data_IF_690107714031
#
_entry.id   IF_690107714031
#
_cell.length_a   1.000
_cell.length_b   1.000
_cell.length_c   1.000
_cell.angle_alpha   90.00
_cell.angle_beta   90.00
_cell.angle_gamma   90.00
#
_symmetry.space_group_name_H-M   'P 1'
#
loop_
_entity.id
_entity.type
_entity.pdbx_description
1 polymer ?
#
# COMPACT_ATOMS: atom_id res chain seq x y z
N UNK A 1 -17.32 24.91 24.60
CA UNK A 1 -16.56 26.08 23.93
C UNK A 1 -14.86 25.89 24.79
N UNK A 2 -14.56 24.82 23.87
CA UNK A 2 -12.98 24.09 23.97
C UNK A 2 -12.37 23.73 23.12
N UNK A 3 -12.90 23.81 21.38
CA UNK A 3 -12.09 24.01 20.73
C UNK A 3 -11.52 25.14 20.39
N UNK A 4 -11.85 26.05 19.95
CA UNK A 4 -10.86 27.22 19.65
C UNK A 4 -9.66 27.51 20.23
N UNK A 5 -9.44 26.96 21.81
CA UNK A 5 -7.94 27.02 22.38
C UNK A 5 -7.38 26.11 22.12
N UNK A 6 -6.98 24.94 21.48
CA UNK A 6 -6.55 23.84 21.29
C UNK A 6 -5.94 24.49 20.01
N UNK A 7 -6.75 24.85 18.98
CA UNK A 7 -5.92 25.04 17.81
C UNK A 7 -5.23 26.22 17.83
N UNK A 8 -5.47 27.54 19.02
CA UNK A 8 -4.52 28.33 19.01
C UNK A 8 -3.65 27.78 19.98
N UNK A 9 -3.53 27.13 20.58
CA UNK A 9 -2.47 26.41 21.11
C UNK A 9 -0.90 25.65 20.51
N UNK A 10 -1.83 25.49 19.85
CA UNK A 10 -1.39 24.14 18.79
C UNK A 10 -1.07 24.71 16.96
N UNK A 11 -1.07 25.94 17.09
CA UNK A 11 -1.23 26.72 15.08
C UNK A 11 0.24 26.48 14.39
N UNK A 12 1.11 26.12 15.03
CA UNK A 12 2.74 25.79 14.15
C UNK A 12 2.62 24.22 13.99
N UNK A 13 2.00 23.90 14.61
CA UNK A 13 1.90 22.48 14.74
C UNK A 13 1.29 22.15 13.81
N UNK A 14 -0.30 22.18 13.35
CA UNK A 14 -1.37 22.23 12.76
C UNK A 14 -0.83 23.15 11.54
N UNK A 15 0.23 24.11 11.17
CA UNK A 15 0.36 24.89 10.27
C UNK A 15 1.59 23.82 9.28
N UNK A 16 2.53 23.02 10.29
CA UNK A 16 3.34 22.30 9.78
C UNK A 16 3.14 21.27 9.12
N UNK A 17 1.59 20.34 9.20
CA UNK A 17 0.86 19.18 8.89
C UNK A 17 -0.15 19.73 7.88
N UNK A 18 -0.34 20.82 8.04
CA UNK A 18 -1.21 21.40 7.07
C UNK A 18 -1.04 21.35 5.32
N UNK A 19 0.00 21.27 4.83
CA UNK A 19 0.64 20.81 3.94
C UNK A 19 0.54 19.36 3.74
N UNK A 20 0.99 18.53 4.39
CA UNK A 20 0.79 17.41 4.38
C UNK A 20 -0.73 16.65 4.49
N UNK A 21 -1.15 17.09 4.72
CA UNK A 21 -2.84 16.79 4.86
C UNK A 21 -3.43 17.11 3.52
N UNK A 22 -3.24 18.76 3.40
CA UNK A 22 -3.98 18.75 1.85
C UNK A 22 -3.57 17.84 0.34
N UNK A 23 -2.10 17.60 0.78
CA UNK A 23 -1.52 16.72 -0.20
C UNK A 23 -2.26 15.31 -0.11
N UNK A 24 -2.48 14.57 0.35
CA UNK A 24 -3.02 13.28 0.92
C UNK A 24 -4.74 13.43 0.51
N UNK A 25 -4.83 14.12 1.05
CA UNK A 25 -6.66 14.44 0.61
C UNK A 25 -6.73 14.91 -0.74
N UNK A 26 -6.14 15.82 -1.52
CA UNK A 26 -6.04 16.24 -2.67
C UNK A 26 -5.46 15.34 -3.75
N UNK A 27 -4.66 14.49 -3.47
CA UNK A 27 -3.78 14.20 -4.42
C UNK A 27 -4.56 12.31 -3.79
N UNK A 28 -4.64 11.66 -2.77
CA UNK A 28 -4.95 10.34 -2.43
C UNK A 28 -6.34 10.25 -2.43
N UNK A 29 -7.19 10.68 -1.70
CA UNK A 29 -8.24 10.68 -1.61
C UNK A 29 -9.30 11.57 -2.50
N UNK A 30 -9.42 11.92 -2.80
CA UNK A 30 -10.08 12.75 -4.26
C UNK A 30 -9.87 11.63 -5.34
N UNK A 31 -8.96 11.07 -5.82
CA UNK A 31 -9.02 10.44 -6.94
C UNK A 31 -9.48 8.90 -6.20
N UNK A 32 -9.68 8.35 -5.10
CA UNK A 32 -10.35 7.06 -5.22
C UNK A 32 -11.74 7.37 -4.63
N UNK A 33 -11.93 8.68 -4.17
CA UNK A 33 -13.61 8.84 -3.97
C UNK A 33 -14.46 8.60 -5.91
N UNK A 34 -13.30 9.57 -6.98
CA UNK A 34 -13.46 9.46 -7.90
C UNK A 34 -13.70 8.43 -8.87
N UNK A 35 -12.78 7.09 -8.33
CA UNK A 35 -12.80 5.53 -8.95
C UNK A 35 -13.98 4.95 -8.32
N UNK A 36 -14.39 4.98 -6.57
CA UNK A 36 -15.34 4.48 -6.14
C UNK A 36 -16.54 4.90 -7.12
N UNK A 37 -16.92 6.44 -7.12
CA UNK A 37 -17.74 7.07 -7.95
C UNK A 37 -18.33 6.26 -8.92
N UNK A 38 -16.98 6.20 -10.37
CA UNK A 38 -17.31 5.65 -11.60
C UNK A 38 -17.33 3.73 -11.67
N UNK A 39 -17.01 3.53 -10.44
CA UNK A 39 -17.22 2.05 -10.66
C UNK A 39 -18.89 1.93 -10.53
N UNK A 40 -19.43 2.71 -9.65
CA UNK A 40 -21.04 2.76 -9.17
C UNK A 40 -21.24 3.15 -10.81
N UNK A 41 -20.97 3.82 -11.55
CA UNK A 41 -21.28 4.40 -12.53
C UNK A 41 -21.28 3.59 -13.99
N UNK A 42 -22.37 3.63 -14.80
CA UNK A 42 -22.86 3.41 -16.48
C UNK A 42 -21.56 4.31 -17.25
N UNK A 43 -21.03 3.23 -17.94
CA UNK A 43 -19.62 4.16 -18.72
C UNK A 43 -20.47 5.18 -19.73
N UNK A 44 -21.51 4.95 -20.50
CA UNK A 44 -21.87 5.88 -21.07
C UNK A 44 -22.76 6.56 -20.67
N UNK A 45 -24.28 6.48 -19.56
CA UNK A 45 -24.99 6.76 -18.93
C UNK A 45 -24.65 8.04 -17.94
N UNK A 46 -23.78 7.46 -17.18
CA UNK A 46 -23.62 7.76 -16.01
C UNK A 46 -24.39 7.66 -14.67
N UNK A 47 -25.70 6.89 -15.27
CA UNK A 47 -26.43 6.21 -14.38
C UNK A 47 -25.70 5.60 -13.42
N UNK A 48 -26.27 5.36 -11.72
CA UNK A 48 -25.50 4.65 -10.65
C UNK A 48 -26.29 2.79 -11.32
N UNK A 49 -25.20 2.16 -11.38
CA UNK A 49 -25.39 1.05 -11.67
C UNK A 49 -24.27 -0.22 -11.00
N UNK A 50 -24.90 -0.96 -11.29
CA UNK A 50 -23.99 -2.67 -10.43
C UNK A 50 -23.62 -3.52 -11.86
N UNK A 51 -23.62 -3.13 -12.62
CA UNK A 51 -23.46 -3.82 -13.71
C UNK A 51 -22.43 -4.11 -13.68
N UNK A 52 -21.28 -2.63 -13.63
CA UNK A 52 -19.86 -3.24 -13.74
C UNK A 52 -19.19 -4.51 -13.03
N UNK A 53 -19.88 -4.22 -11.86
CA UNK A 53 -19.28 -5.68 -11.09
C UNK A 53 -19.87 -7.29 -11.47
N UNK A 54 -21.15 -6.79 -11.66
CA UNK A 54 -21.96 -8.27 -12.10
C UNK A 54 -21.08 -8.84 -13.49
N UNK A 55 -20.67 -7.94 -14.45
CA UNK A 55 -19.56 -8.22 -15.50
C UNK A 55 -18.34 -8.63 -15.28
N UNK A 56 -17.84 -7.99 -14.15
CA UNK A 56 -16.30 -8.58 -13.96
C UNK A 56 -16.19 -9.58 -12.80
N UNK A 57 -16.90 -10.11 -12.38
CA UNK A 57 -17.36 -11.00 -11.41
C UNK A 57 -17.95 -12.39 -12.64
N UNK A 58 -18.14 -12.10 -13.27
CA UNK A 58 -18.67 -13.49 -14.67
C UNK A 58 -17.66 -13.56 -15.03
N UNK A 59 -16.25 -13.00 -15.35
CA UNK A 59 -14.89 -13.38 -16.34
C UNK A 59 -14.28 -14.20 -15.79
N UNK A 60 -13.66 -15.18 -16.74
CA UNK A 60 -12.82 -16.12 -15.97
C UNK A 60 -11.28 -15.68 -15.36
N UNK A 61 -11.35 -14.65 -16.10
CA UNK A 61 -10.09 -13.76 -16.37
C UNK A 61 -9.75 -13.16 -15.10
N UNK A 62 -10.97 -12.81 -14.19
CA UNK A 62 -11.05 -11.78 -13.05
C UNK A 62 -10.57 -13.07 -12.23
N UNK A 63 -11.06 -14.10 -12.03
CA UNK A 63 -11.49 -15.44 -11.80
C UNK A 63 -10.37 -15.92 -11.18
N UNK A 64 -9.56 -15.87 -12.33
CA UNK A 64 -7.89 -16.44 -12.40
C UNK A 64 -7.11 -15.55 -11.69
N UNK A 65 -7.13 -13.96 -12.15
CA UNK A 65 -5.99 -13.20 -11.47
C UNK A 65 -6.65 -12.72 -10.54
N UNK A 66 -7.38 -13.24 -9.58
CA UNK A 66 -8.06 -13.01 -8.16
C UNK A 66 -7.25 -14.16 -7.35
N UNK A 67 -7.22 -15.56 -7.92
CA UNK A 67 -6.79 -16.61 -7.40
C UNK A 67 -5.20 -16.41 -7.25
N UNK A 68 -4.15 -15.83 -8.35
CA UNK A 68 -2.91 -15.88 -8.48
C UNK A 68 -2.65 -14.80 -7.67
N UNK A 69 -3.41 -13.99 -7.33
CA UNK A 69 -2.71 -12.15 -6.66
C UNK A 69 -2.73 -13.37 -5.28
N UNK A 70 -3.64 -13.49 -4.40
CA UNK A 70 -4.19 -14.15 -3.34
C UNK A 70 -3.19 -15.18 -3.28
N UNK A 71 -2.90 -16.50 -3.91
CA UNK A 71 -1.85 -16.92 -3.81
C UNK A 71 -0.62 -17.56 -4.04
N UNK A 72 -0.26 -16.20 -4.69
CA UNK A 72 0.93 -15.24 -4.65
C UNK A 72 1.52 -13.99 -3.57
N UNK A 73 0.71 -13.43 -3.00
CA UNK A 73 0.96 -12.57 -1.68
C UNK A 73 0.80 -13.62 -0.95
N UNK A 74 0.08 -14.74 -0.60
CA UNK A 74 0.08 -16.03 0.69
C UNK A 74 1.56 -16.61 0.70
N UNK A 75 1.90 -17.29 -0.65
CA UNK A 75 3.60 -17.79 -0.94
C UNK A 75 4.27 -16.95 -0.32
N UNK A 76 4.21 -15.89 -1.39
CA UNK A 76 5.34 -14.64 -0.85
C UNK A 76 5.64 -14.19 0.25
N UNK A 77 4.06 -13.74 1.45
CA UNK A 77 4.11 -13.16 2.64
C UNK A 77 4.60 -14.56 3.50
N UNK A 78 4.54 -15.83 3.62
CA UNK A 78 4.43 -16.86 3.64
C UNK A 78 6.32 -17.09 4.18
N UNK A 79 6.62 -17.28 3.00
CA UNK A 79 8.20 -17.09 2.98
C UNK A 79 9.14 -15.82 3.38
N UNK A 80 8.62 -14.67 2.91
CA UNK A 80 8.96 -13.52 3.20
C UNK A 80 9.17 -13.41 5.08
N UNK A 81 8.46 -13.58 5.83
CA UNK A 81 8.24 -13.52 7.37
C UNK A 81 8.95 -14.52 8.17
N UNK A 82 9.28 -15.84 6.97
CA UNK A 82 9.85 -17.17 7.56
C UNK A 82 10.67 -16.58 7.87
N UNK A 83 11.54 -16.69 6.11
CA UNK A 83 12.95 -16.05 5.81
C UNK A 83 13.63 -14.89 6.85
N UNK A 84 12.63 -13.81 6.96
CA UNK A 84 12.89 -12.89 7.98
C UNK A 84 13.05 -13.47 9.30
N UNK A 85 12.47 -13.76 9.75
CA UNK A 85 12.54 -14.46 10.96
C UNK A 85 13.43 -15.11 11.50
N UNK A 86 13.98 -16.25 10.81
CA UNK A 86 15.35 -17.31 10.52
C UNK A 86 16.45 -16.19 10.49
N UNK A 87 16.66 -15.12 9.93
CA UNK A 87 17.29 -14.58 9.76
C UNK A 87 17.59 -13.48 11.08
N UNK A 88 16.42 -12.58 11.64
CA UNK A 88 16.51 -12.54 13.04
C UNK A 88 16.81 -13.02 14.16
N UNK A 89 16.39 -14.14 14.30
CA UNK A 89 17.38 -15.00 15.12
C UNK A 89 18.33 -15.84 15.08
N UNK A 90 18.91 -15.26 13.81
CA UNK A 90 20.56 -16.14 13.44
C UNK A 90 21.38 -14.54 13.90
N UNK A 91 21.06 -13.13 13.33
CA UNK A 91 21.37 -11.77 14.00
C UNK A 91 21.31 -11.87 15.79
N UNK A 92 20.32 -12.32 16.44
CA UNK A 92 20.03 -12.54 17.60
C UNK A 92 21.24 -12.87 18.17
N UNK A 93 22.18 -14.09 18.25
CA UNK A 93 23.80 -14.46 18.49
C UNK A 93 24.64 -13.24 17.76
N UNK A 94 25.58 -13.07 18.52
CA UNK A 94 26.66 -12.12 18.34
C UNK A 94 28.00 -13.21 17.77
N UNK A 95 27.99 -13.39 16.45
CA UNK A 95 28.80 -13.98 15.39
C UNK A 95 29.60 -12.89 14.61
N UNK A 96 30.93 -13.61 14.19
CA UNK A 96 32.20 -12.57 13.52
C UNK A 96 31.16 -13.09 11.81
N UNK A 97 30.97 -11.45 11.32
CA UNK A 97 30.41 -11.44 10.15
C UNK A 97 28.72 -11.09 9.92
N UNK A 98 28.46 -10.92 11.75
CA UNK A 98 27.03 -9.87 11.54
C UNK A 98 26.60 -8.36 10.33
N UNK A 99 27.69 -7.53 10.30
CA UNK A 99 28.04 -6.80 9.63
C UNK A 99 27.81 -7.18 8.40
N UNK A 100 28.61 -8.08 7.33
CA UNK A 100 28.35 -8.13 6.17
C UNK A 100 26.98 -8.79 5.26
N UNK A 101 26.35 -9.76 6.45
CA UNK A 101 25.06 -10.01 6.61
C UNK A 101 24.17 -8.70 6.25
N UNK A 102 24.22 -7.69 7.33
CA UNK A 102 23.35 -6.89 7.62
C UNK A 102 23.42 -5.68 6.06
N UNK A 103 24.39 -5.57 5.62
CA UNK A 103 24.99 -4.55 4.37
C UNK A 103 24.08 -5.49 3.03
N UNK A 104 24.35 -7.10 3.18
CA UNK A 104 24.03 -7.58 2.18
C UNK A 104 22.15 -7.41 2.12
N UNK A 105 21.79 -7.33 2.88
CA UNK A 105 20.35 -7.90 3.23
C UNK A 105 19.31 -6.03 2.66
N UNK A 106 20.29 -5.04 3.18
CA UNK A 106 19.94 -4.01 2.90
C UNK A 106 20.04 -3.54 1.59
N UNK A 107 21.46 -3.65 0.51
CA UNK A 107 21.96 -3.49 -0.33
C UNK A 107 20.67 -3.60 -1.99
N UNK A 108 19.60 -4.93 -1.54
CA UNK A 108 18.50 -5.28 -2.80
C UNK A 108 17.73 -4.10 -2.42
N UNK A 109 17.39 -3.61 -1.29
CA UNK A 109 16.34 -2.05 -0.39
C UNK A 109 16.29 -1.02 -1.61
N UNK A 110 17.51 -0.32 -2.26
CA UNK A 110 18.14 0.65 -3.16
C UNK A 110 17.90 0.70 -4.63
N UNK A 111 17.44 -0.96 -4.80
CA UNK A 111 17.47 -1.48 -6.46
C UNK A 111 16.43 -0.88 -6.57
N UNK A 112 16.11 0.13 -7.98
CA UNK A 112 14.87 0.39 -8.14
C UNK A 112 14.22 -0.93 -8.85
N UNK A 113 12.80 -1.04 -8.21
CA UNK A 113 12.15 -2.64 -8.92
C UNK A 113 11.75 -2.54 -10.65
N UNK A 114 12.31 -1.10 -11.54
CA UNK A 114 12.54 -0.94 -12.74
C UNK A 114 13.55 -1.62 -13.36
N UNK A 115 14.61 -1.94 -12.21
CA UNK A 115 15.99 -3.06 -13.40
C UNK A 115 15.44 -4.32 -13.16
N UNK A 116 14.31 -4.77 -12.19
CA UNK A 116 14.26 -5.96 -11.65
C UNK A 116 13.22 -6.52 -12.59
N UNK A 117 12.42 -5.85 -13.27
CA UNK A 117 10.92 -6.35 -14.57
C UNK A 117 10.56 -5.61 -15.35
N UNK A 118 11.65 -5.92 -16.63
CA UNK A 118 10.73 -5.68 -17.71
C UNK A 118 11.14 -7.05 -18.20
#
# INVERSE_FOLDING_TARGET
>A
MSYVNFVKKYKLEIAMVLPLLLYILGFTVYPIIQTITLSFQDQYTKAFTLANYKEIIGKTEFKNAFFNTIALTFISLTLEMTAGLVIALILKRNFRGKGLLRSLMLVPMGVPTLVSGV
#
